data_IF_396428117035
#
_entry.id   IF_396428117035
#
_cell.length_a   1.000
_cell.length_b   1.000
_cell.length_c   1.000
_cell.angle_alpha   90.00
_cell.angle_beta   90.00
_cell.angle_gamma   90.00
#
_symmetry.space_group_name_H-M   'P 1'
#
loop_
_entity.id
_entity.type
_entity.pdbx_description
1 polymer ?
#
# COMPACT_ATOMS: atom_id res chain seq x y z
N UNK A 1 35.21 19.04 -33.89
CA UNK A 1 36.00 18.23 -34.01
C UNK A 1 35.38 17.17 -33.59
N UNK A 2 35.18 15.85 -34.24
CA UNK A 2 35.10 13.91 -33.76
C UNK A 2 33.41 14.15 -33.05
N UNK A 3 31.79 13.68 -33.38
CA UNK A 3 31.75 12.64 -34.28
C UNK A 3 31.45 11.29 -33.02
N UNK A 4 30.16 11.14 -32.99
CA UNK A 4 29.90 9.50 -33.27
C UNK A 4 29.87 8.90 -31.67
N UNK A 5 28.23 8.06 -31.79
CA UNK A 5 28.12 7.44 -31.30
C UNK A 5 26.87 6.98 -31.30
N UNK A 6 25.64 6.60 -32.14
CA UNK A 6 24.16 6.29 -32.29
C UNK A 6 24.77 4.84 -32.10
N UNK A 7 23.78 3.89 -31.19
CA UNK A 7 23.67 2.58 -31.18
C UNK A 7 22.15 2.36 -30.99
N UNK A 8 20.92 2.23 -32.39
CA UNK A 8 20.05 1.35 -32.33
C UNK A 8 20.23 0.02 -31.75
N UNK A 9 19.19 -0.64 -30.96
CA UNK A 9 18.84 -1.54 -30.11
C UNK A 9 17.93 -2.15 -31.32
N UNK A 10 17.94 -3.14 -31.80
CA UNK A 10 16.32 -3.74 -33.03
C UNK A 10 15.68 -4.48 -31.94
N UNK A 11 14.69 -4.79 -32.07
CA UNK A 11 13.37 -5.59 -31.49
C UNK A 11 13.70 -6.62 -31.99
N UNK A 12 13.51 -7.49 -31.42
CA UNK A 12 13.06 -9.17 -31.39
C UNK A 12 11.82 -9.35 -32.40
N UNK A 13 11.70 -10.11 -33.57
CA UNK A 13 10.20 -10.64 -34.53
C UNK A 13 9.66 -11.33 -33.65
N UNK A 14 8.48 -11.56 -33.01
CA UNK A 14 7.79 -12.43 -32.95
C UNK A 14 7.36 -13.45 -34.11
N UNK A 15 8.02 -14.26 -34.58
CA UNK A 15 7.33 -15.40 -35.20
C UNK A 15 6.37 -16.12 -34.98
N UNK A 16 4.57 -16.07 -35.65
CA UNK A 16 3.71 -16.58 -36.13
C UNK A 16 4.17 -18.20 -36.29
N UNK A 17 3.66 -19.33 -35.70
CA UNK A 17 3.45 -20.60 -36.31
C UNK A 17 2.43 -20.31 -37.53
N UNK A 18 3.11 -21.61 -38.34
CA UNK A 18 2.58 -21.42 -39.90
C UNK A 18 1.46 -22.72 -39.59
N UNK A 19 0.11 -22.67 -40.28
CA UNK A 19 -0.52 -23.47 -40.45
C UNK A 19 -0.68 -24.67 -41.38
N UNK A 20 -0.32 -25.52 -41.13
CA UNK A 20 -0.22 -27.13 -41.96
C UNK A 20 -1.80 -27.38 -42.63
N UNK A 21 -1.74 -27.71 -43.89
CA UNK A 21 -2.65 -28.22 -44.14
C UNK A 21 -2.50 -29.69 -44.43
N UNK A 22 -3.96 -30.16 -43.99
CA UNK A 22 -4.26 -32.03 -43.78
C UNK A 22 -5.15 -31.58 -44.96
N UNK A 23 -5.08 -32.19 -46.36
CA UNK A 23 -5.79 -32.49 -47.01
C UNK A 23 -6.24 -34.26 -46.85
N UNK A 24 -7.82 -34.72 -46.15
CA UNK A 24 -8.22 -36.01 -46.73
C UNK A 24 -9.45 -36.13 -47.38
N UNK A 25 -9.63 -36.97 -48.30
CA UNK A 25 -10.92 -37.29 -48.99
C UNK A 25 -11.13 -38.82 -48.29
N UNK A 26 -13.17 -38.78 -47.90
CA UNK A 26 -13.83 -39.48 -48.00
C UNK A 26 -15.07 -39.22 -48.06
N UNK A 27 -15.56 -40.20 -49.31
CA UNK A 27 -16.59 -40.01 -49.47
C UNK A 27 -17.80 -40.75 -48.69
N UNK A 28 -19.42 -40.43 -48.65
CA UNK A 28 -20.32 -40.48 -48.31
C UNK A 28 -21.32 -39.79 -48.13
N UNK A 29 -22.47 -39.62 -48.78
CA UNK A 29 -23.25 -38.77 -49.17
C UNK A 29 -24.37 -39.34 -48.21
N UNK A 30 -25.04 -38.15 -47.36
CA UNK A 30 -26.33 -38.21 -46.52
C UNK A 30 -27.37 -36.94 -46.94
N UNK A 31 -27.89 -36.45 -47.61
CA UNK A 31 -28.94 -35.37 -47.90
C UNK A 31 -29.74 -35.22 -46.35
N UNK A 32 -29.32 -33.70 -45.74
CA UNK A 32 -30.08 -33.00 -44.96
C UNK A 32 -30.28 -31.75 -45.12
N UNK A 33 -31.63 -31.58 -44.98
CA UNK A 33 -31.83 -30.25 -45.67
C UNK A 33 -31.06 -28.96 -45.16
N UNK A 34 -31.42 -27.95 -46.44
CA UNK A 34 -30.60 -26.89 -46.01
C UNK A 34 -31.79 -26.30 -44.86
N UNK A 35 -31.22 -26.01 -43.60
CA UNK A 35 -32.06 -25.00 -43.03
C UNK A 35 -30.92 -23.61 -43.32
N UNK A 36 -31.59 -22.69 -43.93
CA UNK A 36 -31.36 -21.50 -44.08
C UNK A 36 -31.50 -20.85 -42.31
N UNK A 37 -30.01 -20.55 -41.95
CA UNK A 37 -29.80 -19.99 -41.02
C UNK A 37 -29.97 -18.09 -41.06
N UNK A 38 -31.26 -17.92 -41.29
CA UNK A 38 -31.54 -15.95 -41.40
C UNK A 38 -30.27 -15.85 -40.06
N UNK A 39 -29.60 -14.40 -41.14
CA UNK A 39 -29.03 -14.03 -39.91
C UNK A 39 -29.53 -13.64 -38.94
N UNK A 40 -29.41 -14.13 -37.42
CA UNK A 40 -30.12 -13.27 -36.37
C UNK A 40 -29.47 -11.76 -36.25
N UNK A 41 -30.36 -11.32 -35.96
CA UNK A 41 -30.11 -9.42 -35.06
C UNK A 41 -29.48 -9.74 -34.35
N UNK A 42 -28.16 -9.51 -34.26
CA UNK A 42 -26.94 -9.54 -33.32
C UNK A 42 -27.72 -8.55 -32.30
N UNK A 43 -28.62 -9.07 -31.19
CA UNK A 43 -29.30 -9.31 -29.80
C UNK A 43 -27.66 -8.91 -29.63
N UNK A 44 -27.65 -7.62 -29.08
CA UNK A 44 -26.71 -6.64 -28.18
C UNK A 44 -26.86 -7.12 -26.81
N UNK A 45 -26.12 -7.48 -26.36
CA UNK A 45 -26.37 -8.00 -25.39
C UNK A 45 -26.28 -6.79 -24.39
N UNK A 46 -27.55 -6.50 -23.31
CA UNK A 46 -27.96 -5.36 -22.31
C UNK A 46 -26.61 -5.62 -21.90
N UNK A 47 -25.94 -4.38 -22.05
CA UNK A 47 -24.47 -4.13 -20.89
C UNK A 47 -25.41 -3.64 -19.65
N UNK A 48 -25.35 -4.48 -17.90
CA UNK A 48 -26.06 -4.01 -17.41
C UNK A 48 -25.43 -2.17 -16.58
N UNK A 49 -25.72 -1.68 -15.90
CA UNK A 49 -25.06 -0.32 -15.50
C UNK A 49 -23.36 -0.93 -15.09
N UNK A 50 -23.15 0.52 -15.76
CA UNK A 50 -21.62 0.52 -15.50
C UNK A 50 -21.10 1.24 -13.92
N UNK A 51 -20.05 0.28 -13.11
CA UNK A 51 -20.00 0.76 -11.94
C UNK A 51 -18.55 1.13 -11.94
N UNK A 52 -18.55 2.37 -11.23
CA UNK A 52 -17.84 3.89 -11.39
C UNK A 52 -17.57 3.87 -9.60
N UNK A 53 -15.88 4.41 -9.31
CA UNK A 53 -15.54 4.49 -7.96
C UNK A 53 -15.03 5.85 -8.30
N UNK A 54 -15.11 6.51 -7.26
CA UNK A 54 -14.92 8.17 -7.62
C UNK A 54 -14.61 8.25 -6.05
N UNK A 55 -13.62 9.36 -5.98
CA UNK A 55 -13.11 9.68 -4.70
C UNK A 55 -13.67 11.15 -4.53
N UNK A 56 -13.99 10.75 -2.95
CA UNK A 56 -15.51 11.91 -2.46
C UNK A 56 -15.01 13.07 -2.95
N UNK A 57 -15.41 14.23 -2.83
CA UNK A 57 -15.23 15.53 -3.68
C UNK A 57 -14.98 15.34 -5.67
N UNK A 58 -14.22 14.64 -6.01
CA UNK A 58 -13.53 14.83 -7.07
C UNK A 58 -14.62 14.43 -8.17
N UNK A 59 -14.04 14.91 -9.29
CA UNK A 59 -14.93 14.75 -10.93
C UNK A 59 -14.44 13.49 -11.26
N UNK A 60 -15.68 13.09 -12.31
CA UNK A 60 -15.84 12.12 -13.11
C UNK A 60 -16.39 12.90 -14.20
N UNK A 61 -15.60 11.90 -15.14
CA UNK A 61 -15.80 12.06 -16.97
C UNK A 61 -16.42 11.01 -17.51
N UNK A 62 -17.69 11.27 -17.83
CA UNK A 62 -18.99 10.12 -18.45
C UNK A 62 -18.99 10.39 -19.74
N UNK A 63 -19.05 9.30 -20.27
CA UNK A 63 -19.49 9.11 -22.03
C UNK A 63 -20.62 8.32 -22.11
N UNK A 64 -21.24 9.75 -22.62
CA UNK A 64 -22.95 8.97 -22.87
C UNK A 64 -22.64 8.48 -24.34
N UNK A 65 -23.21 7.32 -24.89
CA UNK A 65 -23.03 6.93 -26.11
C UNK A 65 -24.21 6.47 -26.30
N UNK A 66 -24.95 6.85 -27.42
CA UNK A 66 -26.04 6.01 -27.96
C UNK A 66 -26.02 4.58 -29.11
N UNK A 67 -27.05 3.95 -28.82
CA UNK A 67 -26.88 2.42 -28.99
C UNK A 67 -27.22 2.57 -31.36
N UNK A 68 -27.45 4.03 -31.33
CA UNK A 68 -28.18 4.29 -33.01
C UNK A 68 -26.90 5.06 -33.22
N UNK A 69 -26.84 5.28 -34.55
CA UNK A 69 -25.80 6.26 -35.28
C UNK A 69 -26.44 7.64 -35.33
N UNK A 70 -27.66 7.62 -35.62
CA UNK A 70 -28.55 9.05 -35.84
C UNK A 70 -29.76 9.01 -34.37
N UNK A 71 -28.92 9.25 -33.25
CA UNK A 71 -29.85 9.87 -31.69
C UNK A 71 -30.57 11.18 -31.76
N UNK A 72 -32.24 11.22 -32.14
CA UNK A 72 -32.86 12.47 -31.99
C UNK A 72 -32.36 13.22 -30.34
N UNK A 73 -32.22 12.78 -29.56
CA UNK A 73 -31.31 13.29 -28.41
C UNK A 73 -30.36 12.17 -27.55
N UNK A 74 -29.75 13.61 -27.06
CA UNK A 74 -28.55 12.31 -25.89
C UNK A 74 -27.83 13.33 -25.06
N UNK A 75 -28.87 13.41 -23.93
CA UNK A 75 -28.02 13.98 -22.74
C UNK A 75 -27.94 12.94 -21.33
N UNK A 76 -27.02 13.54 -20.50
CA UNK A 76 -26.85 13.02 -19.44
C UNK A 76 -27.99 14.21 -18.36
N UNK A 77 -28.27 13.02 -17.12
CA UNK A 77 -29.24 13.41 -16.29
C UNK A 77 -28.78 13.16 -14.87
N UNK A 78 -28.48 14.12 -14.16
CA UNK A 78 -27.80 14.18 -13.51
C UNK A 78 -28.40 15.55 -12.61
N UNK A 79 -28.75 15.78 -11.30
CA UNK A 79 -28.75 16.67 -9.84
C UNK A 79 -27.42 17.21 -10.03
N UNK A 80 -26.21 16.46 -10.20
CA UNK A 80 -24.88 16.96 -9.55
C UNK A 80 -24.32 18.11 -11.04
N UNK A 81 -23.63 18.93 -10.62
CA UNK A 81 -22.72 20.15 -11.58
C UNK A 81 -21.89 19.29 -12.56
N UNK A 82 -22.62 19.48 -13.96
CA UNK A 82 -21.94 19.27 -15.09
C UNK A 82 -21.52 20.23 -16.09
N UNK A 83 -20.14 19.62 -17.05
CA UNK A 83 -20.51 20.53 -18.23
C UNK A 83 -20.08 19.82 -19.24
N UNK A 84 -20.39 19.81 -20.61
CA UNK A 84 -20.02 19.45 -21.76
C UNK A 84 -18.75 19.47 -21.83
N UNK A 85 -17.78 18.63 -22.29
CA UNK A 85 -16.60 18.72 -22.93
C UNK A 85 -16.68 18.69 -24.13
N UNK A 86 -17.28 17.04 -24.98
CA UNK A 86 -17.40 16.86 -26.10
C UNK A 86 -19.02 16.80 -26.49
N UNK A 87 -19.23 17.16 -28.14
CA UNK A 87 -20.84 17.14 -28.27
C UNK A 87 -20.44 16.54 -29.74
N UNK A 88 -21.16 15.04 -29.95
CA UNK A 88 -21.00 14.29 -31.86
C UNK A 88 -22.00 13.88 -31.94
N UNK A 89 -22.19 13.27 -32.77
CA UNK A 89 -23.65 13.26 -33.14
C UNK A 89 -24.34 11.88 -32.43
N UNK A 90 -23.21 10.84 -31.99
CA UNK A 90 -23.72 9.87 -31.54
C UNK A 90 -23.36 9.16 -29.85
N UNK A 91 -22.48 10.04 -30.01
CA UNK A 91 -21.88 10.40 -28.32
C UNK A 91 -21.49 11.85 -27.49
N UNK A 92 -21.61 11.92 -26.43
CA UNK A 92 -21.19 13.21 -25.72
C UNK A 92 -20.61 12.96 -24.84
N UNK A 93 -19.78 13.48 -24.14
CA UNK A 93 -18.58 13.51 -22.84
C UNK A 93 -18.99 14.87 -22.33
N UNK A 94 -19.39 14.27 -21.13
CA UNK A 94 -19.74 15.24 -19.56
C UNK A 94 -18.73 15.28 -18.91
N UNK A 95 -18.49 16.06 -18.47
CA UNK A 95 -17.62 16.03 -16.87
C UNK A 95 -18.53 16.46 -15.39
N UNK A 96 -18.58 15.66 -14.66
CA UNK A 96 -19.05 15.61 -13.94
C UNK A 96 -18.33 16.32 -12.01
N UNK A 97 -19.08 17.31 -11.29
CA UNK A 97 -17.73 17.94 -10.56
C UNK A 97 -18.77 17.15 -8.64
N UNK A 98 -17.89 17.72 -7.94
CA UNK A 98 -18.50 17.29 -6.58
C UNK A 98 -19.23 16.32 -6.39
N UNK A 99 -18.49 14.96 -6.59
CA UNK A 99 -19.08 13.97 -6.26
C UNK A 99 -18.87 13.90 -5.06
N UNK A 100 -19.86 13.97 -3.90
CA UNK A 100 -19.82 13.89 -2.29
C UNK A 100 -20.43 12.35 -1.99
N UNK A 101 -21.22 11.70 -2.66
CA UNK A 101 -22.34 10.77 -2.22
C UNK A 101 -22.39 9.86 -2.98
N UNK A 102 -23.18 8.95 -3.09
CA UNK A 102 -23.54 7.34 -4.00
C UNK A 102 -24.29 7.89 -5.17
N UNK A 103 -24.63 7.93 -6.16
CA UNK A 103 -25.14 8.57 -7.30
C UNK A 103 -25.52 7.64 -8.54
N UNK A 104 -26.76 7.72 -8.97
CA UNK A 104 -27.20 6.97 -10.45
C UNK A 104 -26.92 8.08 -11.20
N UNK A 105 -26.22 8.34 -12.42
CA UNK A 105 -26.53 9.25 -13.69
C UNK A 105 -26.55 8.19 -14.89
N UNK A 106 -27.53 9.31 -15.41
CA UNK A 106 -28.43 8.51 -16.61
C UNK A 106 -28.23 9.14 -17.56
N UNK A 107 -27.68 7.95 -18.83
CA UNK A 107 -27.65 8.43 -19.78
C UNK A 107 -28.67 8.14 -20.95
N UNK A 108 -29.41 9.17 -21.33
CA UNK A 108 -30.61 8.98 -22.09
C UNK A 108 -30.63 9.18 -23.67
N UNK A 109 -31.18 8.72 -24.31
CA UNK A 109 -31.02 9.46 -25.46
C UNK A 109 -32.47 8.66 -26.39
N UNK A 110 -32.51 9.13 -27.37
CA UNK A 110 -33.88 8.61 -28.37
C UNK A 110 -32.99 8.20 -29.61
N UNK A 111 -33.31 6.61 -29.98
CA UNK A 111 -32.84 6.07 -31.31
C UNK A 111 -34.51 5.48 -31.86
N UNK A 112 -34.94 5.69 -33.32
CA UNK A 112 -36.13 5.73 -33.84
C UNK A 112 -37.50 5.87 -33.12
N UNK A 113 -37.15 6.89 -32.69
CA UNK A 113 -38.84 7.43 -31.34
C UNK A 113 -38.68 6.52 -30.37
N UNK A 114 -38.25 5.72 -29.74
CA UNK A 114 -37.95 5.05 -28.40
C UNK A 114 -37.02 5.35 -27.71
N UNK A 115 -37.13 6.16 -26.27
CA UNK A 115 -36.18 6.60 -25.19
C UNK A 115 -35.44 5.03 -24.80
N UNK A 116 -34.07 5.08 -24.78
CA UNK A 116 -33.12 4.34 -24.09
C UNK A 116 -32.36 5.09 -23.14
N UNK A 117 -31.89 4.48 -22.32
CA UNK A 117 -31.48 4.88 -20.81
C UNK A 117 -30.37 4.12 -20.67
N UNK A 118 -28.59 4.52 -20.52
CA UNK A 118 -27.86 3.59 -20.31
C UNK A 118 -27.37 4.06 -18.46
N UNK A 119 -27.69 3.48 -17.85
CA UNK A 119 -26.84 3.83 -16.04
C UNK A 119 -25.77 3.76 -15.57
N UNK A 120 -25.49 4.55 -14.95
CA UNK A 120 -23.86 4.34 -14.33
C UNK A 120 -23.88 5.05 -13.10
N UNK A 121 -23.68 3.92 -12.11
CA UNK A 121 -23.57 3.84 -10.69
C UNK A 121 -22.64 4.33 -10.17
N UNK A 122 -22.31 5.57 -9.46
CA UNK A 122 -20.92 5.82 -8.75
C UNK A 122 -21.21 5.34 -7.50
N UNK A 123 -20.28 4.86 -6.89
CA UNK A 123 -19.46 4.77 -5.61
C UNK A 123 -18.69 5.73 -5.15
N UNK A 124 -19.52 6.19 -4.21
CA UNK A 124 -18.08 7.06 -3.40
C UNK A 124 -17.36 6.67 -2.27
N UNK A 125 -16.11 6.92 -2.80
CA UNK A 125 -14.85 6.30 -1.76
C UNK A 125 -13.70 7.35 -0.92
N UNK A 126 -13.56 7.16 0.13
CA UNK A 126 -12.58 8.55 0.89
C UNK A 126 -11.26 7.94 1.22
N UNK A 127 -10.46 8.30 0.19
CA UNK A 127 -9.12 7.58 -0.25
C UNK A 127 -8.28 8.03 1.41
N UNK A 128 -7.23 7.38 0.95
CA UNK A 128 -6.23 7.71 2.60
C UNK A 128 -5.41 9.27 2.29
N UNK A 129 -5.85 10.28 2.78
CA UNK A 129 -5.08 11.39 2.75
C UNK A 129 -4.17 11.59 3.05
N UNK A 130 -4.07 11.18 3.99
CA UNK A 130 -2.57 11.02 5.07
C UNK A 130 -2.26 10.06 5.80
N UNK A 131 -1.06 9.59 6.50
CA UNK A 131 -0.63 8.30 7.02
C UNK A 131 -0.54 9.35 8.41
N UNK A 132 -0.18 8.89 9.58
CA UNK A 132 0.27 9.24 10.83
C UNK A 132 0.78 8.30 11.57
N UNK A 133 2.23 8.49 11.79
CA UNK A 133 2.84 7.51 12.87
C UNK A 133 3.37 7.78 13.97
N UNK A 134 2.93 7.22 15.10
CA UNK A 134 3.45 7.51 16.25
C UNK A 134 4.08 6.55 16.88
N UNK A 135 5.25 7.09 17.42
CA UNK A 135 6.14 5.83 18.09
C UNK A 135 6.19 6.25 19.71
N UNK A 136 5.70 5.60 20.48
CA UNK A 136 5.55 5.74 22.13
C UNK A 136 6.30 4.22 23.04
N UNK A 137 6.88 5.23 23.69
CA UNK A 137 7.69 6.20 24.02
C UNK A 137 8.39 6.75 23.14
N UNK A 138 9.06 7.97 22.85
CA UNK A 138 9.64 7.97 21.70
C UNK A 138 11.46 8.03 22.03
N UNK A 139 11.51 7.77 23.35
CA UNK A 139 13.12 7.37 23.80
C UNK A 139 12.81 6.04 24.70
N UNK A 140 13.45 5.41 24.40
CA UNK A 140 13.90 4.28 25.30
C UNK A 140 14.95 3.25 25.43
N UNK A 141 15.21 2.56 26.29
CA UNK A 141 16.32 2.01 26.70
C UNK A 141 16.57 0.88 25.69
N UNK A 142 17.82 0.18 25.10
CA UNK A 142 17.81 -1.33 24.85
C UNK A 142 17.14 -2.23 25.26
N UNK A 143 16.26 -3.18 24.53
CA UNK A 143 15.69 -4.37 24.90
C UNK A 143 14.36 -3.85 25.78
N UNK A 144 13.62 -2.47 25.87
CA UNK A 144 12.32 -2.37 26.00
C UNK A 144 11.55 -2.47 25.04
N UNK A 145 10.25 -2.24 25.38
CA UNK A 145 8.89 -2.24 24.82
C UNK A 145 8.99 -0.47 24.36
N UNK A 146 8.25 -0.79 23.00
CA UNK A 146 7.63 0.39 22.67
C UNK A 146 6.62 0.12 21.59
N UNK A 147 5.93 0.84 21.19
CA UNK A 147 4.58 0.72 20.72
C UNK A 147 4.93 1.36 19.33
N UNK A 148 4.36 0.71 17.94
CA UNK A 148 4.54 1.86 16.84
C UNK A 148 2.85 1.88 16.77
N UNK A 149 2.25 3.04 16.44
CA UNK A 149 0.58 3.20 16.07
C UNK A 149 1.08 3.99 14.61
N UNK A 150 0.34 3.33 13.86
CA UNK A 150 -0.20 3.33 12.46
C UNK A 150 -1.61 4.27 12.01
N UNK A 151 -1.89 5.28 11.97
CA UNK A 151 -3.47 6.00 11.80
C UNK A 151 -3.51 6.57 10.58
N UNK A 152 -4.61 6.20 9.95
CA UNK A 152 -5.14 6.61 8.55
C UNK A 152 -6.20 7.10 8.51
N UNK A 153 -6.71 8.37 8.74
CA UNK A 153 -7.58 9.56 9.44
C UNK A 153 -8.64 9.43 8.17
N UNK A 154 -10.38 9.09 8.83
CA UNK A 154 -11.52 9.13 7.19
C UNK A 154 -11.37 8.35 6.13
N UNK A 155 -10.87 6.88 6.57
CA UNK A 155 -11.23 6.23 5.37
C UNK A 155 -12.38 5.16 4.80
N UNK A 156 -12.56 5.38 4.00
CA UNK A 156 -13.68 4.46 3.79
C UNK A 156 -13.31 3.46 1.84
N UNK A 157 -14.00 2.37 1.52
CA UNK A 157 -14.15 1.51 2.48
C UNK A 157 -13.34 1.16 3.20
N UNK A 158 -13.20 0.57 4.28
CA UNK A 158 -11.90 0.03 5.03
C UNK A 158 -11.44 -1.56 4.36
N UNK A 159 -12.78 -2.13 3.59
CA UNK A 159 -11.60 -3.08 3.09
C UNK A 159 -11.15 -3.20 2.04
N UNK A 160 -9.63 -3.84 2.09
CA UNK A 160 -8.82 -3.56 0.90
C UNK A 160 -8.06 -2.27 1.36
N UNK A 161 -8.14 -1.93 2.30
CA UNK A 161 -7.16 -0.75 2.99
C UNK A 161 -6.04 -2.24 3.54
N UNK A 162 -5.02 -1.88 2.89
CA UNK A 162 -3.42 -2.97 3.95
C UNK A 162 -2.85 -1.37 4.66
N UNK A 163 -2.26 -1.87 5.77
CA UNK A 163 -1.20 -0.98 6.49
C UNK A 163 0.32 -1.29 6.66
N UNK A 164 1.28 -0.91 6.03
CA UNK A 164 2.35 -1.28 6.35
C UNK A 164 3.46 -0.84 7.26
N UNK A 165 3.71 -1.02 8.72
CA UNK A 165 4.52 -0.79 8.84
C UNK A 165 6.60 -1.29 8.72
N UNK A 166 6.97 0.03 8.39
CA UNK A 166 8.75 -0.05 8.31
C UNK A 166 9.58 0.15 9.46
N UNK A 167 10.69 -0.07 9.20
CA UNK A 167 11.95 0.16 9.61
C UNK A 167 13.06 0.29 8.55
N UNK A 168 13.36 1.34 8.04
CA UNK A 168 14.35 1.65 6.64
C UNK A 168 13.51 1.26 5.71
N UNK A 169 13.71 0.23 5.09
CA UNK A 169 13.33 -0.34 3.73
C UNK A 169 12.62 -2.07 4.32
N UNK A 170 12.83 -2.47 5.48
CA UNK A 170 12.29 -3.72 6.11
C UNK A 170 10.85 -3.53 7.11
N UNK A 171 10.12 -4.62 6.36
CA UNK A 171 8.85 -4.72 6.72
C UNK A 171 8.70 -5.48 7.98
N UNK A 172 8.07 -4.56 8.98
CA UNK A 172 7.91 -4.92 10.59
C UNK A 172 6.75 -5.72 10.98
N UNK A 173 5.78 -5.34 10.11
CA UNK A 173 4.25 -5.72 10.48
C UNK A 173 3.78 -5.27 9.14
N UNK A 174 2.11 -6.02 8.70
CA UNK A 174 1.59 -5.44 7.70
C UNK A 174 0.12 -5.98 8.10
N UNK A 175 -1.16 -5.71 7.98
CA UNK A 175 -2.18 -5.68 8.24
C UNK A 175 -2.91 -5.25 6.94
N UNK A 176 -4.24 -5.94 6.44
CA UNK A 176 -5.28 -5.91 6.11
C UNK A 176 -6.38 -5.56 6.81
N UNK A 177 -7.07 -4.34 6.54
CA UNK A 177 -8.00 -4.05 7.26
C UNK A 177 -9.54 -4.89 7.27
N UNK A 178 -10.43 -5.74 7.63
CA UNK A 178 -11.36 -5.53 7.25
C UNK A 178 -12.73 -5.49 7.79
N UNK A 179 -13.46 -4.53 7.14
CA UNK A 179 -14.21 -4.12 7.07
C UNK A 179 -15.66 -3.34 5.90
N UNK A 180 -16.76 -3.51 5.91
CA UNK A 180 -17.71 -3.12 4.87
C UNK A 180 -18.09 -1.52 5.04
N UNK A 181 -17.94 -0.97 6.26
CA UNK A 181 -18.34 0.51 6.67
C UNK A 181 -18.42 1.28 5.25
N UNK A 182 -19.43 1.49 5.05
CA UNK A 182 -19.69 3.12 4.05
C UNK A 182 -19.34 4.30 4.66
N UNK A 183 -19.15 4.58 5.99
CA UNK A 183 -18.79 5.89 6.51
C UNK A 183 -17.18 6.08 6.56
N UNK A 184 -16.44 7.24 6.17
CA UNK A 184 -15.11 7.34 6.95
C UNK A 184 -15.04 6.99 8.28
N UNK A 185 -13.64 6.27 8.56
CA UNK A 185 -13.76 5.77 10.00
C UNK A 185 -12.31 5.79 9.53
N UNK A 186 -11.40 6.05 11.05
CA UNK A 186 -9.87 6.14 11.19
C UNK A 186 -9.46 4.43 11.22
N UNK A 187 -8.39 3.77 10.14
CA UNK A 187 -7.87 2.57 10.29
C UNK A 187 -6.70 2.67 11.38
N UNK A 188 -6.32 1.86 12.56
CA UNK A 188 -5.37 2.11 13.38
C UNK A 188 -4.80 0.95 13.75
N UNK A 189 -3.50 0.89 13.54
CA UNK A 189 -2.63 -0.24 13.55
C UNK A 189 -1.70 -0.19 14.38
N UNK A 190 -1.58 -1.20 15.39
CA UNK A 190 -0.09 -1.15 16.52
C UNK A 190 0.58 -2.31 16.71
N UNK A 191 1.75 -1.98 16.28
CA UNK A 191 2.41 -3.00 17.00
C UNK A 191 3.91 -2.69 17.39
N UNK A 192 3.47 -3.65 18.68
CA UNK A 192 4.40 -3.74 20.07
C UNK A 192 5.53 -4.29 19.77
N UNK A 193 6.69 -3.69 20.14
CA UNK A 193 8.14 -4.34 19.61
C UNK A 193 9.16 -3.94 20.53
N UNK A 194 10.40 -4.82 20.63
CA UNK A 194 11.49 -4.45 21.65
C UNK A 194 12.34 -3.85 20.79
N UNK A 195 12.97 -2.87 21.67
CA UNK A 195 14.20 -1.92 20.84
C UNK A 195 15.17 -2.27 20.66
N UNK A 196 16.34 -2.14 19.78
CA UNK A 196 17.26 -2.53 19.32
C UNK A 196 18.51 -1.64 19.04
N UNK A 197 19.26 -1.99 19.53
CA UNK A 197 20.69 -0.50 19.39
C UNK A 197 20.54 0.09 17.99
N UNK A 198 20.12 -0.80 16.54
CA UNK A 198 20.22 -0.90 15.55
C UNK A 198 19.30 0.26 15.11
N UNK A 199 17.62 0.08 15.88
CA UNK A 199 16.62 0.84 15.42
C UNK A 199 17.18 2.55 15.70
N UNK A 200 18.63 2.82 16.24
CA UNK A 200 18.44 4.28 16.47
C UNK A 200 18.86 4.63 15.30
N UNK A 201 19.74 4.22 14.16
CA UNK A 201 19.91 4.12 12.82
C UNK A 201 19.09 3.96 11.47
N UNK A 202 17.84 4.14 12.09
CA UNK A 202 16.69 3.30 11.10
C UNK A 202 15.84 4.16 11.38
N UNK A 203 15.14 4.96 10.21
CA UNK A 203 13.70 5.30 9.99
C UNK A 203 12.43 4.65 10.37
N UNK A 204 11.43 4.52 10.87
CA UNK A 204 10.53 3.79 11.17
C UNK A 204 9.15 5.00 10.18
N UNK A 205 8.58 4.33 9.40
CA UNK A 205 7.53 4.68 8.71
C UNK A 205 6.12 3.90 8.54
N UNK A 206 4.78 4.02 7.81
CA UNK A 206 3.85 3.55 7.66
C UNK A 206 3.70 3.53 6.24
N UNK A 207 3.31 2.83 5.41
CA UNK A 207 2.30 2.62 4.64
C UNK A 207 1.02 2.44 4.35
N UNK A 208 0.19 3.25 3.49
CA UNK A 208 -1.09 2.92 3.73
C UNK A 208 -1.59 2.54 2.28
N UNK A 209 -1.79 1.30 1.56
CA UNK A 209 -1.98 1.07 0.73
C UNK A 209 -3.67 0.89 0.38
N UNK A 210 -4.88 1.19 -0.56
CA UNK A 210 -5.79 0.99 -0.41
C UNK A 210 -6.22 0.35 -2.31
N UNK A 211 -6.35 -0.64 -2.53
CA UNK A 211 -6.74 -1.43 -3.79
C UNK A 211 -7.92 -1.62 -3.47
N UNK A 212 -8.81 -0.68 -5.20
CA UNK A 212 -10.09 -0.65 -5.45
C UNK A 212 -10.14 -1.38 -6.64
N UNK A 213 -9.29 -1.90 -7.32
CA UNK A 213 -9.49 -2.43 -8.84
C UNK A 213 -10.47 -3.27 -9.02
N UNK A 214 -10.59 -3.92 -7.82
CA UNK A 214 -11.81 -5.38 -8.70
C UNK A 214 -13.20 -4.31 -8.21
N UNK A 215 -13.18 -3.41 -7.92
CA UNK A 215 -14.35 -2.49 -7.74
C UNK A 215 -15.00 -1.86 -8.94
N UNK A 216 -13.98 -1.74 -9.51
CA UNK A 216 -13.81 -0.37 -11.03
C UNK A 216 -12.89 0.68 -10.57
N UNK A 217 -12.56 0.61 -9.23
CA UNK A 217 -11.47 2.43 -9.00
C UNK A 217 -9.66 1.57 -9.32
N UNK A 218 -8.82 2.53 -8.47
CA UNK A 218 -7.65 2.19 -8.68
C UNK A 218 -7.13 1.60 -7.21
N UNK A 219 -5.39 1.84 -7.89
CA UNK A 219 -4.54 1.68 -6.77
C UNK A 219 -4.15 3.06 -5.91
N UNK A 220 -4.68 3.20 -4.84
CA UNK A 220 -4.32 4.62 -4.06
C UNK A 220 -3.36 4.07 -2.71
N UNK A 221 -2.16 5.19 -2.80
CA UNK A 221 -1.03 4.65 -2.12
C UNK A 221 -0.41 6.09 -1.45
N UNK A 222 -0.26 5.73 -0.01
CA UNK A 222 0.30 6.78 1.25
C UNK A 222 1.61 6.83 1.63
N UNK A 223 2.43 7.56 2.38
CA UNK A 223 3.46 7.32 3.40
C UNK A 223 3.29 7.83 4.66
N UNK A 224 3.76 7.54 5.81
CA UNK A 224 3.73 9.04 6.23
C UNK A 224 5.11 9.41 6.53
N UNK A 225 5.27 10.66 6.68
CA UNK A 225 6.30 11.30 7.89
C UNK A 225 7.43 10.59 8.50
N UNK A 226 9.07 10.26 7.82
CA UNK A 226 9.59 9.02 8.76
C UNK A 226 9.67 9.83 10.51
N UNK A 227 9.99 9.31 10.97
CA UNK A 227 10.11 9.01 12.47
C UNK A 227 11.69 8.51 12.75
N UNK A 228 12.19 8.75 13.64
CA UNK A 228 13.11 7.89 14.50
C UNK A 228 13.00 7.74 16.31
N UNK A 229 13.45 6.67 16.33
CA UNK A 229 13.44 6.24 17.58
C UNK A 229 14.37 6.58 18.12
N UNK A 230 14.66 7.38 19.34
CA UNK A 230 15.56 7.43 20.73
C UNK A 230 16.04 6.77 21.07
N UNK A 231 17.22 5.54 20.52
CA UNK A 231 17.73 4.55 21.60
C UNK A 231 18.62 4.71 22.32
N UNK A 232 18.65 4.56 23.80
CA UNK A 232 19.67 4.65 24.70
C UNK A 232 20.38 3.55 25.32
N UNK A 233 21.33 3.14 24.53
CA UNK A 233 22.92 2.37 25.34
C UNK A 233 22.42 2.42 26.72
N UNK A 234 22.27 1.11 27.04
CA UNK A 234 22.84 0.29 28.61
C UNK A 234 23.90 1.34 29.04
N UNK A 235 24.30 2.39 29.98
CA UNK A 235 25.21 3.21 30.25
C UNK A 235 25.60 1.83 31.18
N UNK A 236 26.79 1.07 30.75
CA UNK A 236 27.66 0.05 31.18
C UNK A 236 27.47 0.92 33.07
N UNK A 237 27.36 0.07 33.96
CA UNK A 237 27.42 0.58 35.50
C UNK A 237 28.85 0.84 35.34
N UNK A 238 29.41 2.42 35.65
CA UNK A 238 30.45 2.94 35.62
C UNK A 238 31.24 2.50 37.33
N UNK A 239 29.73 2.84 37.83
CA UNK A 239 30.11 2.99 39.20
C UNK A 239 30.50 1.56 40.08
N UNK A 240 29.46 0.36 39.25
CA UNK A 240 29.72 -1.05 39.70
C UNK A 240 31.39 -1.21 39.34
N UNK A 241 32.14 -1.17 38.12
CA UNK A 241 33.29 -1.03 37.69
C UNK A 241 34.11 -0.56 38.62
N UNK A 242 33.84 0.75 38.95
CA UNK A 242 34.49 1.62 39.97
C UNK A 242 34.54 0.81 41.01
N UNK A 243 33.46 0.57 42.18
CA UNK A 243 33.49 0.00 43.55
C UNK A 243 34.29 -1.46 43.08
N UNK A 244 34.09 -1.99 42.04
CA UNK A 244 34.68 -3.56 42.36
C UNK A 244 36.36 -3.03 42.29
N UNK A 245 36.92 -2.00 41.35
CA UNK A 245 38.24 -1.90 41.39
C UNK A 245 38.92 -1.22 42.72
N UNK A 246 38.42 -0.49 43.45
CA UNK A 246 38.52 -0.04 44.60
C UNK A 246 38.72 -1.13 45.74
N UNK A 247 38.12 -1.84 45.71
CA UNK A 247 37.82 -3.48 46.25
C UNK A 247 38.81 -3.98 46.16
N UNK A 248 39.43 -4.40 44.65
CA UNK A 248 40.08 -5.44 44.48
C UNK A 248 41.23 -4.23 45.17
N UNK A 249 41.66 -2.96 44.83
CA UNK A 249 42.73 -2.48 45.47
C UNK A 249 43.46 -2.72 46.61
N UNK A 250 41.94 -2.40 47.69
CA UNK A 250 42.16 -2.11 49.27
C UNK A 250 42.27 -4.03 49.37
N UNK A 251 41.44 -4.81 49.20
CA UNK A 251 42.12 -6.57 49.12
C UNK A 251 43.71 -6.52 49.05
N UNK A 252 43.75 -6.22 47.57
CA UNK A 252 45.88 -6.44 47.27
C UNK A 252 46.66 -5.41 48.58
N UNK A 253 45.92 -4.35 48.80
CA UNK A 253 46.70 -3.56 50.12
C UNK A 253 46.87 -4.46 51.41
N UNK A 254 45.52 -4.84 51.76
CA UNK A 254 45.36 -5.30 52.98
C UNK A 254 46.22 -6.64 52.84
N UNK A 255 46.36 -7.69 51.91
CA UNK A 255 47.35 -8.90 51.64
C UNK A 255 48.67 -8.74 51.52
N UNK A 256 49.41 -7.55 50.43
CA UNK A 256 50.20 -6.93 51.05
C UNK A 256 50.90 -6.60 52.29
N UNK A 257 50.14 -5.84 53.22
CA UNK A 257 50.30 -5.45 54.57
C UNK A 257 50.49 -7.20 55.56
N UNK A 258 49.57 -7.95 55.59
CA UNK A 258 49.61 -9.14 55.96
C UNK A 258 50.94 -9.82 56.15
N UNK A 259 51.34 -9.93 54.94
CA UNK A 259 52.64 -10.78 54.20
C UNK A 259 53.82 -10.01 54.87
N UNK A 260 53.87 -8.11 54.96
CA UNK A 260 54.91 -7.84 55.75
C UNK A 260 54.82 -7.62 57.06
N UNK A 261 53.70 -7.55 58.17
CA UNK A 261 53.69 -7.90 59.33
C UNK A 261 54.23 -9.54 59.42
N UNK A 262 53.76 -10.49 58.78
CA UNK A 262 54.35 -11.84 58.76
C UNK A 262 55.58 -11.92 58.66
N UNK A 263 55.94 -11.50 57.76
CA UNK A 263 57.70 -11.19 57.19
C UNK A 263 58.71 -10.84 58.32
N UNK A 264 57.78 -9.43 59.44
CA UNK A 264 58.63 -9.22 59.89
C UNK A 264 58.71 -9.67 61.78
N UNK A 265 57.69 -10.40 61.56
CA UNK A 265 57.48 -11.40 62.93
C UNK A 265 58.54 -12.31 62.66
N UNK A 266 58.58 -12.97 61.83
CA UNK A 266 59.65 -13.62 61.45
C UNK A 266 61.14 -13.31 61.73
N UNK A 267 61.30 -12.49 61.01
CA UNK A 267 62.86 -11.86 61.33
C UNK A 267 63.12 -11.54 63.13
N UNK A 268 62.21 -11.27 63.23
CA UNK A 268 62.10 -10.91 65.10
C UNK A 268 62.22 -11.99 65.36
N UNK A 269 61.58 -13.21 65.49
CA UNK A 269 61.91 -14.14 66.21
C UNK A 269 63.59 -15.23 65.90
N UNK A 270 64.53 -14.58 64.68
CA UNK A 270 65.69 -15.29 64.42
C UNK A 270 66.28 -14.69 65.39
N UNK A 271 66.22 -13.15 65.98
CA UNK A 271 67.33 -12.22 66.20
C UNK A 271 67.84 -12.81 68.48
N UNK A 272 66.73 -13.96 68.41
CA UNK A 272 66.74 -14.03 70.05
C UNK A 272 67.55 -15.61 70.63
N UNK A 273 68.28 -15.79 69.63
CA UNK A 273 68.93 -17.08 69.98
C UNK A 273 70.65 -16.71 69.81
N UNK A 274 71.13 -15.98 69.90
CA UNK A 274 72.65 -15.72 69.92
C UNK A 274 72.86 -14.85 70.96
N UNK A 275 72.53 -15.24 72.29
CA UNK A 275 73.07 -14.89 73.75
C UNK A 275 73.63 -15.89 74.53
#
# INVERSE_FOLDING_TARGET
>A
MSEQGERSRRDPLIRLPIMGSATGQGSGGVCCPVFSVLPGSGEKAFEGPEHLMVGSGEFQVINCTASCTDPTTLALETALNKTLLENQAQWKLFKVYNISKDEELLCSFTCAGRQETKVFNITVFYPPKQVLLTLSPTSVAVGTLFTIECRVPAVAPLGGLTVTLLRGTKILYNQTIVGTAPSPQDAVVTHNTTAHSEDAHHNFSCEAQMDLRSRGGGLVHRVSDPQRLEVKEPVPNSQMVIIIAIVAVLLLLFVTFVLLCRHRRQRGNTGVQAA
#
